data_IF_874472904923
#
_entry.id   IF_874472904923
#
_cell.length_a   1.000
_cell.length_b   1.000
_cell.length_c   1.000
_cell.angle_alpha   90.00
_cell.angle_beta   90.00
_cell.angle_gamma   90.00
#
_symmetry.space_group_name_H-M   'P 1'
#
loop_
_entity.id
_entity.type
_entity.pdbx_description
1 polymer ?
#
# COMPACT_ATOMS: atom_id res chain seq x y z
N UNK A 1 13.27 -8.02 12.58
CA UNK A 1 12.05 -7.41 12.82
C UNK A 1 10.62 -7.78 11.99
N UNK A 2 9.72 -7.27 12.29
CA UNK A 2 8.62 -7.82 11.18
C UNK A 2 9.06 -7.07 9.96
N UNK A 3 8.27 -7.35 8.51
CA UNK A 3 8.36 -5.97 7.43
C UNK A 3 7.62 -5.18 7.81
N UNK A 4 6.50 -5.50 8.46
CA UNK A 4 5.58 -3.98 8.74
C UNK A 4 6.61 -2.85 9.60
N UNK A 5 7.34 -3.18 10.43
CA UNK A 5 8.06 -2.33 11.01
C UNK A 5 9.04 -1.51 10.46
N UNK A 6 9.45 -1.78 9.01
CA UNK A 6 10.34 -0.85 7.77
C UNK A 6 9.16 0.06 7.29
N UNK A 7 7.92 -0.24 6.92
CA UNK A 7 6.99 0.60 6.36
C UNK A 7 7.02 2.16 7.28
N UNK A 8 6.86 3.01 6.57
CA UNK A 8 6.36 4.73 6.90
C UNK A 8 5.34 4.31 7.76
N UNK A 9 3.78 4.04 6.97
CA UNK A 9 2.90 4.06 7.51
C UNK A 9 2.14 2.37 8.23
N UNK A 10 3.50 1.73 8.79
CA UNK A 10 3.89 0.57 8.99
C UNK A 10 2.97 0.84 10.79
N UNK A 11 3.20 1.87 11.67
CA UNK A 11 2.13 2.07 12.73
C UNK A 11 1.13 2.01 12.26
N UNK A 12 0.24 2.93 11.48
CA UNK A 12 -0.98 3.41 11.16
C UNK A 12 -1.67 2.07 10.73
N UNK A 13 -1.02 0.94 9.75
CA UNK A 13 -1.54 -0.11 9.51
C UNK A 13 -2.09 -0.68 10.70
N UNK A 14 -0.84 -1.10 11.79
CA UNK A 14 -1.31 -2.25 12.66
C UNK A 14 -2.34 -1.29 13.56
N UNK A 15 -2.32 -0.07 13.75
CA UNK A 15 -3.89 0.37 14.46
C UNK A 15 -5.03 0.54 13.77
N UNK A 16 -5.41 -0.14 12.76
CA UNK A 16 -6.43 -0.34 11.62
C UNK A 16 -6.84 -1.52 12.52
N UNK A 17 -8.17 -1.01 12.80
CA UNK A 17 -9.23 -2.66 13.99
C UNK A 17 -9.55 -3.10 12.82
N UNK A 18 -9.69 -3.14 11.75
CA UNK A 18 -10.02 -4.19 10.51
C UNK A 18 -8.55 -5.77 10.73
N UNK A 19 -7.37 -4.59 10.75
CA UNK A 19 -5.87 -5.41 10.78
C UNK A 19 -5.58 -6.16 12.16
N UNK A 20 -5.28 -7.61 12.13
CA UNK A 20 -5.12 -7.82 13.06
C UNK A 20 -3.63 -8.80 13.23
N UNK A 21 -2.87 -8.65 14.30
CA UNK A 21 -1.52 -9.32 14.06
C UNK A 21 -1.64 -10.89 14.62
N UNK A 22 -1.45 -11.95 14.16
CA UNK A 22 -1.07 -13.05 14.48
C UNK A 22 0.05 -13.49 14.43
N UNK A 23 0.47 -13.88 15.63
CA UNK A 23 2.06 -14.56 16.22
C UNK A 23 2.18 -15.99 15.84
N UNK A 24 2.79 -16.45 14.89
CA UNK A 24 3.23 -17.57 14.70
C UNK A 24 3.89 -18.28 15.96
N UNK A 25 4.79 -19.72 15.38
CA UNK A 25 5.07 -20.95 16.64
C UNK A 25 6.15 -19.81 17.26
N UNK A 26 5.96 -20.10 18.68
CA UNK A 26 6.95 -19.23 19.25
C UNK A 26 7.27 -17.63 19.25
N UNK A 27 6.43 -17.17 18.63
CA UNK A 27 6.42 -15.55 18.09
C UNK A 27 7.42 -15.64 17.50
N UNK A 28 7.89 -16.56 16.58
CA UNK A 28 9.34 -16.21 15.40
C UNK A 28 8.48 -15.81 14.17
N UNK A 29 7.24 -15.80 13.92
CA UNK A 29 6.84 -15.22 12.68
C UNK A 29 5.43 -14.23 12.91
N UNK A 30 5.22 -13.33 12.51
CA UNK A 30 4.17 -12.32 12.71
C UNK A 30 3.74 -12.46 10.67
N UNK A 31 2.56 -12.55 11.79
CA UNK A 31 1.28 -12.45 9.84
C UNK A 31 0.15 -11.30 10.40
N UNK A 32 0.23 -10.13 9.59
CA UNK A 32 -0.89 -9.53 9.24
C UNK A 32 -2.36 -10.20 8.70
N UNK A 33 -3.42 -10.06 9.62
CA UNK A 33 -4.68 -10.56 8.61
C UNK A 33 -5.76 -9.54 8.87
N UNK A 34 -6.20 -9.59 7.65
CA UNK A 34 -7.45 -8.62 7.41
C UNK A 34 -9.07 -9.21 7.73
N UNK A 35 -9.38 -8.70 9.22
CA UNK A 35 -10.37 -9.42 10.10
C UNK A 35 -11.41 -9.56 9.17
N UNK A 36 -11.97 -9.07 8.09
CA UNK A 36 -13.86 -9.03 7.20
C UNK A 36 -13.64 -10.51 6.69
N UNK A 37 -12.54 -10.62 6.03
CA UNK A 37 -12.50 -12.05 5.34
C UNK A 37 -10.84 -12.94 5.69
N UNK A 38 -10.65 -12.88 7.15
CA UNK A 38 -9.74 -13.51 7.07
C UNK A 38 -8.92 -13.77 6.37
N UNK A 39 -8.45 -12.69 5.93
CA UNK A 39 -7.48 -12.98 4.50
C UNK A 39 -6.10 -12.44 5.04
N UNK A 40 -4.29 -13.15 4.60
CA UNK A 40 -3.43 -12.59 4.88
C UNK A 40 -3.35 -11.38 3.87
N UNK A 41 -2.59 -10.72 5.02
CA UNK A 41 -2.00 -9.13 4.29
C UNK A 41 -0.58 -9.05 4.17
N UNK A 42 0.03 -8.74 2.90
CA UNK A 42 1.27 -9.01 2.20
C UNK A 42 1.90 -7.29 2.06
N UNK A 43 2.98 -7.26 2.42
CA UNK A 43 3.80 -6.55 2.03
C UNK A 43 4.10 -5.97 0.84
N UNK A 44 3.99 -4.93 -0.04
CA UNK A 44 4.59 -4.61 -1.69
C UNK A 44 5.02 -3.57 -2.08
N UNK A 45 6.02 -3.28 -2.20
CA UNK A 45 6.66 -2.18 -2.18
C UNK A 45 7.29 -2.26 -4.14
N UNK A 46 6.76 -0.82 -4.97
CA UNK A 46 7.28 -0.55 -6.60
C UNK A 46 7.91 0.57 -6.54
N UNK A 47 9.03 0.42 -7.14
CA UNK A 47 9.44 2.11 -7.44
C UNK A 47 9.42 2.71 -9.02
N UNK A 48 8.96 3.96 -9.11
CA UNK A 48 8.77 5.09 -10.31
C UNK A 48 9.14 6.00 -10.49
N UNK A 49 9.31 6.38 -11.71
CA UNK A 49 9.79 7.68 -11.83
C UNK A 49 9.02 8.49 -11.34
N UNK A 50 9.49 10.18 -11.22
CA UNK A 50 8.13 10.97 -10.86
C UNK A 50 7.64 11.62 -11.62
N UNK A 51 7.59 11.30 -12.71
CA UNK A 51 6.28 11.32 -13.64
C UNK A 51 4.95 10.72 -13.37
N UNK A 52 5.28 9.39 -12.95
CA UNK A 52 4.78 8.26 -12.41
C UNK A 52 4.26 8.39 -11.08
N UNK A 53 5.29 8.56 -10.19
CA UNK A 53 4.64 9.77 -9.34
C UNK A 53 3.93 10.40 -9.05
N UNK A 54 3.59 11.61 -10.25
CA UNK A 54 2.83 12.40 -10.03
C UNK A 54 1.08 11.83 -10.71
N UNK A 55 1.56 10.64 -11.53
CA UNK A 55 0.43 9.90 -11.72
C UNK A 55 -0.25 9.40 -10.63
N UNK A 56 0.52 8.71 -9.96
CA UNK A 56 0.45 7.86 -8.48
C UNK A 56 -0.35 9.04 -7.54
N UNK A 57 0.16 10.36 -7.06
CA UNK A 57 -0.66 11.25 -6.41
C UNK A 57 -2.14 11.74 -7.26
N UNK A 58 -2.12 11.73 -8.00
CA UNK A 58 -3.36 12.39 -9.08
C UNK A 58 -4.53 10.47 -8.48
N UNK A 59 -4.31 9.73 -8.57
CA UNK A 59 -4.55 8.36 -8.26
C UNK A 59 -4.81 8.15 -6.90
N UNK A 60 -4.19 8.79 -5.97
CA UNK A 60 -4.41 8.81 -4.36
C UNK A 60 -4.98 9.74 -3.71
N UNK A 61 -5.23 10.83 -4.64
CA UNK A 61 -6.35 12.22 -4.24
C UNK A 61 -7.67 11.77 -5.03
N UNK A 62 -8.03 10.73 -5.69
CA UNK A 62 -9.29 10.74 -6.23
C UNK A 62 -9.87 10.33 -5.05
N UNK A 63 -11.32 10.36 -5.16
CA UNK A 63 -12.44 10.15 -4.34
C UNK A 63 -12.10 8.25 -4.37
N UNK A 64 -12.57 7.59 -3.45
CA UNK A 64 -12.86 6.18 -3.76
C UNK A 64 -13.40 5.20 -4.55
N UNK A 65 -14.19 5.91 -4.81
CA UNK A 65 -15.25 5.49 -5.95
C UNK A 65 -14.81 5.64 -7.34
N UNK A 66 -14.30 6.76 -7.48
CA UNK A 66 -12.99 7.02 -8.66
C UNK A 66 -11.72 6.57 -9.00
N UNK A 67 -11.49 6.06 -7.83
CA UNK A 67 -9.85 5.46 -8.30
C UNK A 67 -9.30 4.59 -9.19
N UNK A 68 -10.74 3.16 -9.58
CA UNK A 68 -10.83 2.59 -10.33
C UNK A 68 -10.33 3.86 -11.96
N UNK A 69 -11.65 4.72 -12.36
CA UNK A 69 -11.44 5.41 -13.12
C UNK A 69 -9.83 5.98 -13.41
N UNK A 70 -9.50 6.61 -12.29
CA UNK A 70 -7.97 7.50 -11.75
C UNK A 70 -7.02 5.80 -12.59
N UNK A 71 -7.20 5.35 -12.47
CA UNK A 71 -5.95 3.83 -12.43
C UNK A 71 -6.33 4.20 -13.91
N UNK A 72 -7.14 3.91 -14.10
CA UNK A 72 -7.48 3.34 -16.03
C UNK A 72 -6.96 5.18 -16.82
N UNK A 73 -7.11 6.14 -16.51
CA UNK A 73 -6.74 7.29 -16.73
C UNK A 73 -5.43 7.69 -16.70
N UNK A 74 -4.25 7.31 -15.74
CA UNK A 74 -3.47 7.51 -15.11
C UNK A 74 -2.51 6.25 -15.63
N UNK A 75 -2.20 5.59 -16.56
CA UNK A 75 -1.52 4.30 -16.48
C UNK A 75 0.11 4.25 -16.15
N UNK A 76 0.98 3.54 -15.11
CA UNK A 76 1.89 3.40 -14.55
C UNK A 76 3.30 2.54 -14.70
N UNK A 77 4.09 2.94 -14.91
CA UNK A 77 5.21 1.49 -15.09
C UNK A 77 6.29 1.42 -14.04
N UNK A 78 6.30 0.75 -13.32
CA UNK A 78 6.96 0.45 -11.87
C UNK A 78 8.60 0.46 -13.34
N UNK A 79 9.35 1.00 -12.21
CA UNK A 79 11.02 1.10 -12.79
C UNK A 79 11.83 0.49 -11.57
N UNK A 80 13.04 -0.04 -12.12
CA UNK A 80 14.13 0.07 -11.00
C UNK A 80 14.57 1.32 -10.79
N UNK A 81 15.04 1.09 -9.50
CA UNK A 81 15.66 2.63 -8.80
C UNK A 81 14.86 4.39 -8.71
N UNK A 82 13.45 4.13 -8.78
CA UNK A 82 13.07 5.19 -9.22
C UNK A 82 12.74 6.45 -7.70
N UNK A 83 12.92 7.46 -8.20
CA UNK A 83 12.71 8.07 -6.85
C UNK A 83 11.72 8.55 -6.34
N UNK A 84 10.54 8.01 -6.91
CA UNK A 84 9.65 7.63 -6.29
C UNK A 84 8.60 5.91 -5.87
N UNK A 85 8.21 5.98 -4.54
CA UNK A 85 8.04 4.56 -4.13
C UNK A 85 6.84 4.26 -3.38
N UNK A 86 6.02 3.41 -4.29
CA UNK A 86 4.58 3.19 -4.04
C UNK A 86 4.70 1.63 -2.54
N UNK A 87 4.32 1.97 -1.20
CA UNK A 87 3.99 1.30 -0.53
C UNK A 87 2.68 0.66 -0.44
N UNK A 88 2.80 -0.81 0.03
CA UNK A 88 0.89 -1.03 -0.01
C UNK A 88 1.33 -2.40 0.53
N UNK A 89 0.12 -2.07 1.74
CA UNK A 89 -0.42 -3.52 2.31
C UNK A 89 -1.36 -4.28 1.57
N UNK A 90 -1.47 -4.94 1.26
CA UNK A 90 -2.71 -5.69 0.56
C UNK A 90 -2.98 -7.26 1.01
N UNK A 91 -4.20 -7.07 0.87
CA UNK A 91 -4.82 -8.58 1.23
C UNK A 91 -4.94 -9.82 0.02
N UNK A 92 -4.57 -10.95 0.54
CA UNK A 92 -4.08 -12.08 -0.52
C UNK A 92 -5.64 -12.45 -1.62
N UNK A 93 -6.61 -12.10 -0.92
CA UNK A 93 -8.34 -11.89 -1.42
C UNK A 93 -8.73 -10.30 -2.52
N UNK A 94 -7.86 -9.57 -2.16
CA UNK A 94 -7.54 -8.30 -2.92
C UNK A 94 -8.58 -7.44 -2.17
N UNK A 95 -9.59 -7.57 -0.88
CA UNK A 95 -10.38 -7.08 -0.42
C UNK A 95 -10.17 -5.91 0.47
N UNK A 96 -8.88 -5.72 0.39
CA UNK A 96 -7.96 -4.73 1.54
C UNK A 96 -6.97 -3.85 0.72
N UNK A 97 -6.87 -2.85 1.04
CA UNK A 97 -5.20 -2.58 0.48
C UNK A 97 -5.24 -1.09 1.54
N UNK A 98 -4.03 -0.87 2.16
CA UNK A 98 -3.51 0.33 2.72
C UNK A 98 -2.32 0.88 1.83
N UNK A 99 -2.13 1.57 1.82
CA UNK A 99 -1.13 2.50 0.62
C UNK A 99 -0.62 3.94 1.02
N UNK A 100 0.26 4.37 0.44
CA UNK A 100 1.34 5.52 0.85
C UNK A 100 2.31 5.65 -0.11
N UNK A 101 2.65 6.81 -0.95
CA UNK A 101 3.63 7.36 -1.99
C UNK A 101 4.45 7.81 -1.36
N UNK A 102 5.72 7.46 -1.56
CA UNK A 102 7.03 8.25 -1.16
C UNK A 102 7.93 8.27 -1.77
N UNK A 103 8.67 10.02 -1.64
CA UNK A 103 9.54 10.70 -2.70
C UNK A 103 11.21 10.25 -1.63
N UNK A 104 11.70 10.07 -2.70
CA UNK A 104 13.27 9.68 -2.66
C UNK A 104 13.81 11.68 -2.15
N UNK A 105 14.22 11.91 -0.31
CA UNK A 105 14.56 12.95 -0.22
C UNK A 105 15.25 13.06 0.64
N UNK A 106 16.64 13.50 0.84
CA UNK A 106 17.43 13.78 1.89
C UNK A 106 18.00 12.60 2.44
N UNK A 107 18.49 12.03 1.37
CA UNK A 107 19.40 10.29 1.65
C UNK A 107 18.18 9.47 1.58
N UNK A 108 17.00 9.53 1.61
CA UNK A 108 15.50 8.33 2.18
C UNK A 108 14.40 8.19 1.49
N UNK A 109 13.52 7.37 1.58
CA UNK A 109 11.99 7.80 1.21
C UNK A 109 11.28 8.47 2.37
N UNK A 110 10.40 9.29 1.99
CA UNK A 110 9.84 10.03 2.60
C UNK A 110 8.36 9.99 2.28
N UNK A 111 6.96 9.84 3.33
CA UNK A 111 5.76 10.37 2.60
C UNK A 111 5.62 11.79 2.00
N UNK A 112 5.11 11.39 0.58
CA UNK A 112 4.78 12.73 -0.07
C UNK A 112 2.77 12.48 0.12
N UNK A 113 2.06 11.59 0.74
CA UNK A 113 0.45 11.44 0.72
C UNK A 113 0.48 10.73 1.84
N UNK A 114 -0.80 11.13 2.40
CA UNK A 114 -1.12 10.42 3.59
C UNK A 114 -1.59 8.87 3.27
N UNK A 115 -1.60 8.16 4.34
CA UNK A 115 -2.05 6.97 3.96
C UNK A 115 -3.29 6.97 3.85
N UNK A 116 -4.26 5.76 2.82
CA UNK A 116 -5.02 5.95 2.49
C UNK A 116 -5.51 4.20 2.64
N UNK A 117 -6.65 4.13 3.16
CA UNK A 117 -7.22 2.31 3.34
C UNK A 117 -8.38 2.48 1.82
N UNK A 118 -8.58 1.27 1.03
CA UNK A 118 -9.22 0.99 0.34
C UNK A 118 -9.76 -0.55 0.62
N UNK A 119 -11.12 -0.77 0.18
CA UNK A 119 -11.97 -2.22 0.36
C UNK A 119 -12.64 -2.44 -0.57
N UNK A 120 -12.57 -3.60 -0.70
CA UNK A 120 -13.63 -4.19 -1.46
C UNK A 120 -13.73 -3.77 -3.20
N UNK A 121 -14.24 -3.52 -4.03
CA UNK A 121 -13.80 -3.19 -5.58
C UNK A 121 -12.65 -1.97 -5.73
N UNK A 122 -12.91 -1.34 -4.69
CA UNK A 122 -11.57 -0.09 -4.76
C UNK A 122 -10.44 -0.71 -4.39
N UNK A 123 -10.24 -2.00 -3.71
CA UNK A 123 -9.11 -2.16 -2.95
C UNK A 123 -8.84 -3.47 -4.05
N UNK A 124 -9.59 -4.16 -4.72
CA UNK A 124 -9.74 -4.68 -5.73
C UNK A 124 -8.51 -4.25 -7.43
N UNK A 125 -9.26 -3.15 -7.39
CA UNK A 125 -8.72 -2.36 -8.67
C UNK A 125 -7.17 -1.80 -8.57
N UNK A 126 -7.00 -1.27 -7.19
CA UNK A 126 -5.79 -0.53 -6.46
C UNK A 126 -4.76 -1.77 -6.65
N UNK A 127 -5.13 -3.27 -6.08
CA UNK A 127 -3.85 -4.21 -6.02
C UNK A 127 -3.75 -4.64 -7.27
N UNK A 128 -4.01 -3.88 -8.74
CA UNK A 128 -3.52 -4.58 -9.80
C UNK A 128 -2.54 -3.84 -10.43
N UNK A 129 -2.33 -2.47 -9.29
CA UNK A 129 -0.92 -1.70 -9.53
C UNK A 129 0.39 -2.53 -9.22
N UNK A 130 0.17 -4.06 -7.99
CA UNK A 130 1.39 -4.76 -7.91
C UNK A 130 1.66 -5.60 -8.63
#
# INVERSE_FOLDING_TARGET
>A
MAKINHLEMGADVLALQDVQVKKGFMGLTVKLIYQPTNSVIKIKEKEYSAEDGRKLENILSAPPKDVETAISKFPVSAISMGNMKLQACISDDHQFVATQLLAFKDFGYKPVTEMKTYTGKTAEAFAQLF
#
